data_IF_395474043035
#
_entry.id   IF_395474043035
#
_cell.length_a   1.000
_cell.length_b   1.000
_cell.length_c   1.000
_cell.angle_alpha   90.00
_cell.angle_beta   90.00
_cell.angle_gamma   90.00
#
_symmetry.space_group_name_H-M   'P 1'
#
loop_
_entity.id
_entity.type
_entity.pdbx_description
1 polymer ?
#
# COMPACT_ATOMS: atom_id res chain seq x y z
N UNK A 1 -30.42 10.03 4.15
CA UNK A 1 -29.43 9.43 5.63
C UNK A 1 -28.53 8.89 4.65
N UNK A 2 -27.08 9.06 5.46
CA UNK A 2 -26.01 8.50 4.80
C UNK A 2 -24.93 7.64 5.71
N UNK A 3 -24.58 6.78 5.01
CA UNK A 3 -23.75 5.61 5.62
C UNK A 3 -22.29 5.78 5.55
N UNK A 4 -21.08 6.19 6.41
CA UNK A 4 -20.03 6.35 5.46
C UNK A 4 -18.89 5.08 6.12
N UNK A 5 -18.45 3.85 5.79
CA UNK A 5 -17.70 2.95 5.71
C UNK A 5 -16.41 3.40 6.07
N UNK A 6 -15.15 3.22 6.26
CA UNK A 6 -13.81 3.46 6.65
C UNK A 6 -12.97 2.02 6.35
N UNK A 7 -12.32 1.55 5.79
CA UNK A 7 -11.80 0.52 5.17
C UNK A 7 -12.83 -0.68 4.62
N UNK A 8 -12.06 -2.16 4.01
CA UNK A 8 -12.87 -3.15 3.45
C UNK A 8 -13.62 -3.78 4.32
N UNK A 9 -13.17 -3.89 5.48
CA UNK A 9 -13.34 -4.99 6.82
C UNK A 9 -14.92 -3.84 7.29
N UNK A 10 -14.77 -2.97 7.77
CA UNK A 10 -15.94 -2.19 7.44
C UNK A 10 -16.75 -2.77 6.80
N UNK A 11 -16.91 -3.21 5.76
CA UNK A 11 -18.34 -3.22 4.59
C UNK A 11 -19.42 -4.47 5.27
N UNK A 12 -18.45 -5.51 6.25
CA UNK A 12 -19.74 -6.25 6.69
C UNK A 12 -20.36 -5.92 7.34
N UNK A 13 -20.32 -4.39 8.20
CA UNK A 13 -21.69 -4.34 9.25
C UNK A 13 -22.64 -3.46 8.01
N UNK A 14 -22.79 -2.94 6.55
CA UNK A 14 -23.93 -3.03 6.06
C UNK A 14 -25.08 -3.54 6.84
N UNK A 15 -26.13 -2.48 7.10
CA UNK A 15 -27.39 -3.24 7.41
C UNK A 15 -28.34 -3.49 6.24
N UNK A 16 -28.70 -5.00 5.99
CA UNK A 16 -29.27 -5.18 4.75
C UNK A 16 -30.82 -3.91 4.38
N UNK A 17 -31.39 -4.12 5.21
CA UNK A 17 -32.94 -3.16 5.13
C UNK A 17 -32.14 -1.59 5.20
N UNK A 18 -31.51 -0.98 5.05
CA UNK A 18 -30.37 0.12 4.93
C UNK A 18 -30.38 1.18 3.46
N UNK A 19 -32.44 1.71 3.56
CA UNK A 19 -32.73 2.67 2.23
C UNK A 19 -32.04 3.89 2.09
N UNK A 20 -30.82 4.10 2.74
CA UNK A 20 -30.18 6.12 2.75
C UNK A 20 -29.08 5.31 1.54
N UNK A 21 -28.06 6.50 1.37
CA UNK A 21 -27.12 6.64 0.63
C UNK A 21 -25.74 5.67 1.42
N UNK A 22 -25.06 4.85 0.75
CA UNK A 22 -23.64 4.08 1.25
C UNK A 22 -22.22 4.71 0.21
N UNK A 23 -21.34 5.22 1.37
CA UNK A 23 -19.74 5.30 0.95
C UNK A 23 -18.75 4.50 1.70
N UNK A 24 -18.53 4.17 0.66
CA UNK A 24 -16.70 3.29 1.00
C UNK A 24 -15.78 3.50 0.90
N UNK A 25 -14.97 4.20 2.25
CA UNK A 25 -13.70 4.71 1.80
C UNK A 25 -12.88 3.66 1.83
N UNK A 26 -12.55 2.75 0.89
CA UNK A 26 -11.57 1.22 0.95
C UNK A 26 -10.10 1.55 0.62
N UNK A 27 -9.49 2.63 0.33
CA UNK A 27 -7.98 2.99 0.42
C UNK A 27 -7.70 2.61 -1.02
N UNK A 28 -7.02 1.02 -0.56
CA UNK A 28 -6.20 0.19 -1.95
C UNK A 28 -7.49 -0.62 -2.27
N UNK A 29 -6.74 -1.27 -3.28
CA UNK A 29 -7.44 -2.27 -4.15
C UNK A 29 -6.93 -3.81 -3.36
N UNK A 30 -7.33 -4.31 -2.42
CA UNK A 30 -6.67 -5.52 -1.62
C UNK A 30 -6.51 -6.62 -2.57
N UNK A 31 -7.06 -7.03 -3.53
CA UNK A 31 -6.47 -7.61 -4.45
C UNK A 31 -5.53 -7.89 -5.38
N UNK A 32 -4.98 -6.89 -5.31
CA UNK A 32 -4.16 -5.89 -6.36
C UNK A 32 -2.65 -6.23 -6.02
N UNK A 33 -2.66 -5.95 -4.09
CA UNK A 33 -2.29 -6.22 -3.57
C UNK A 33 -1.48 -7.91 -3.13
N UNK A 34 -2.35 -8.53 -2.74
CA UNK A 34 -2.01 -9.62 -2.98
C UNK A 34 -1.67 -10.82 -4.21
N UNK A 35 -2.07 -10.23 -5.50
CA UNK A 35 -1.64 -10.37 -6.66
C UNK A 35 -0.22 -9.81 -6.90
N UNK A 36 0.15 -8.46 -6.67
CA UNK A 36 1.53 -8.13 -6.33
C UNK A 36 2.93 -8.86 -5.29
N UNK A 37 2.30 -9.17 -4.23
CA UNK A 37 3.13 -10.21 -3.43
C UNK A 37 3.04 -11.46 -4.16
N UNK A 38 1.96 -12.33 -4.55
CA UNK A 38 2.24 -13.76 -5.29
C UNK A 38 3.07 -13.36 -6.84
N UNK A 39 3.05 -12.31 -7.17
CA UNK A 39 4.00 -12.77 -8.61
C UNK A 39 5.50 -12.18 -8.14
N UNK A 40 5.67 -11.55 -6.81
CA UNK A 40 7.12 -11.11 -6.61
C UNK A 40 7.33 -12.13 -5.72
N UNK A 41 7.17 -13.41 -4.93
CA UNK A 41 7.00 -14.73 -4.37
C UNK A 41 7.86 -15.27 -5.55
N UNK A 42 8.98 -16.03 -4.88
CA UNK A 42 10.18 -17.14 -5.32
C UNK A 42 8.84 -18.13 -5.97
N UNK A 43 9.02 -18.81 -7.04
CA UNK A 43 8.06 -19.74 -7.81
C UNK A 43 8.27 -21.23 -6.40
N UNK A 44 9.70 -21.43 -5.74
CA UNK A 44 9.49 -22.65 -4.60
C UNK A 44 8.75 -22.04 -3.55
N UNK A 45 8.39 -21.00 -3.04
CA UNK A 45 8.09 -20.37 -1.98
C UNK A 45 5.99 -20.97 -1.83
N UNK A 46 6.02 -21.84 -0.89
CA UNK A 46 4.59 -22.37 -0.81
C UNK A 46 3.56 -21.57 -0.12
N UNK A 47 4.17 -20.13 0.38
CA UNK A 47 3.09 -18.99 1.21
C UNK A 47 2.49 -18.67 -0.80
N UNK A 48 3.14 -18.70 -2.03
CA UNK A 48 2.71 -18.32 -3.08
C UNK A 48 1.14 -18.65 -3.35
N UNK A 49 0.92 -20.27 -2.62
CA UNK A 49 -0.68 -20.81 -3.39
C UNK A 49 -1.70 -20.23 -2.31
N UNK A 50 -0.96 -19.70 -1.19
CA UNK A 50 -2.01 -18.71 -0.22
C UNK A 50 -2.17 -17.29 -0.45
N UNK A 51 -1.51 -16.58 -1.18
CA UNK A 51 -1.51 -15.41 -1.83
C UNK A 51 -2.42 -15.56 -2.69
N UNK A 52 -1.92 -16.54 -3.91
CA UNK A 52 -2.98 -16.68 -4.95
C UNK A 52 -4.75 -17.00 -5.06
N UNK A 53 -4.36 -17.69 -3.55
CA UNK A 53 -6.41 -17.94 -3.00
C UNK A 53 -6.66 -16.61 -2.55
N UNK A 54 -5.96 -16.04 -1.19
CA UNK A 54 -6.38 -14.72 -0.62
C UNK A 54 -6.33 -13.66 -1.71
N UNK A 55 -5.76 -13.69 -2.91
CA UNK A 55 -6.24 -13.28 -3.74
C UNK A 55 -7.47 -13.50 -4.88
N UNK A 56 -8.02 -14.35 -5.04
CA UNK A 56 -9.27 -14.51 -5.50
C UNK A 56 -10.31 -14.62 -5.02
N UNK A 57 -9.62 -15.23 -3.04
CA UNK A 57 -11.20 -14.99 -2.40
C UNK A 57 -11.74 -13.30 -2.30
N UNK A 58 -10.62 -12.41 -1.94
CA UNK A 58 -10.49 -10.96 -1.29
C UNK A 58 -11.71 -10.26 -3.31
N UNK A 59 -11.15 -11.20 -4.04
CA UNK A 59 -11.56 -10.43 -4.94
C UNK A 59 -13.16 -10.21 -5.61
N UNK A 60 -13.78 -11.86 -4.88
CA UNK A 60 -14.67 -11.87 -4.83
C UNK A 60 -15.36 -11.00 -3.51
N UNK A 61 -14.83 -10.98 -2.59
CA UNK A 61 -15.45 -9.52 -2.00
C UNK A 61 -15.26 -8.50 -2.18
N UNK A 62 -14.57 -8.09 -2.86
CA UNK A 62 -14.55 -6.10 -3.51
C UNK A 62 -15.59 -6.58 -4.98
N UNK A 63 -16.32 -7.36 -5.62
CA UNK A 63 -17.21 -7.73 -6.35
C UNK A 63 -18.44 -7.40 -5.44
N UNK A 64 -18.71 -8.30 -4.36
CA UNK A 64 -19.81 -7.56 -3.63
C UNK A 64 -19.84 -6.40 -3.42
N UNK A 65 -18.93 -5.68 -2.97
CA UNK A 65 -18.67 -4.68 -2.04
C UNK A 65 -18.83 -3.64 -3.24
N UNK A 66 -18.52 -3.62 -4.48
CA UNK A 66 -18.70 -2.80 -6.00
C UNK A 66 -20.18 -2.94 -5.84
N UNK A 67 -21.06 -4.33 -5.34
CA UNK A 67 -22.40 -3.88 -6.01
C UNK A 67 -23.30 -3.58 -4.89
N UNK A 68 -23.07 -3.80 -3.65
CA UNK A 68 -23.29 -2.94 -2.53
C UNK A 68 -23.39 -1.83 -2.15
N UNK A 69 -22.89 -0.96 -2.74
CA UNK A 69 -22.23 0.25 -2.08
C UNK A 69 -22.60 1.45 -3.16
N UNK A 70 -22.54 2.56 -2.83
CA UNK A 70 -23.34 3.37 -3.83
C UNK A 70 -22.23 4.30 -4.66
N UNK A 71 -20.68 4.19 -3.68
CA UNK A 71 -19.86 5.47 -3.93
C UNK A 71 -18.48 4.57 -3.40
N UNK A 72 -17.52 4.46 -4.22
CA UNK A 72 -16.25 3.96 -3.28
C UNK A 72 -15.43 5.19 -3.62
N UNK A 73 -14.27 4.64 -2.63
CA UNK A 73 -13.08 5.93 -2.56
C UNK A 73 -12.15 5.23 -2.63
N UNK A 74 -11.07 5.19 -3.54
CA UNK A 74 -9.59 4.48 -4.01
C UNK A 74 -8.63 5.56 -3.92
N UNK A 75 -7.42 5.42 -3.46
CA UNK A 75 -6.82 6.62 -3.37
C UNK A 75 -5.42 6.59 -4.73
N UNK A 76 -5.39 5.02 -5.22
CA UNK A 76 -4.78 5.11 -6.34
C UNK A 76 -5.67 5.23 -7.48
N UNK A 77 -4.78 6.07 -8.58
CA UNK A 77 -5.58 5.91 -10.15
C UNK A 77 -5.02 4.86 -10.90
N UNK A 78 -4.00 3.99 -10.69
CA UNK A 78 -3.78 3.08 -11.54
C UNK A 78 -4.37 1.73 -10.60
N UNK A 79 -5.05 1.79 -9.85
CA UNK A 79 -6.07 0.59 -9.47
C UNK A 79 -7.62 1.01 -9.76
N UNK A 80 -8.09 2.31 -9.74
CA UNK A 80 -9.30 2.50 -10.40
C UNK A 80 -8.83 1.79 -12.27
N UNK A 81 -8.01 2.12 -12.48
CA UNK A 81 -8.29 1.50 -14.12
C UNK A 81 -8.16 -0.45 -14.05
N UNK A 82 -7.54 -0.90 -13.33
CA UNK A 82 -7.74 -2.34 -13.13
C UNK A 82 -9.05 -2.74 -12.66
N UNK A 83 -9.98 -1.94 -12.21
CA UNK A 83 -11.33 -1.95 -12.02
C UNK A 83 -12.26 -2.20 -12.85
N UNK A 84 -13.30 -3.14 -13.22
CA UNK A 84 -13.93 -3.61 -14.03
C UNK A 84 -15.00 -2.46 -14.42
N UNK A 85 -14.71 -2.36 -15.98
CA UNK A 85 -15.88 -0.94 -16.44
C UNK A 85 -17.37 -0.73 -15.77
N UNK A 86 -18.03 -1.79 -15.98
CA UNK A 86 -18.95 -1.86 -14.82
C UNK A 86 -19.29 -1.03 -13.60
N UNK A 87 -18.26 -0.70 -12.61
CA UNK A 87 -18.01 0.12 -11.34
C UNK A 87 -17.59 1.28 -11.55
N UNK A 88 -16.91 1.41 -12.85
CA UNK A 88 -15.78 2.91 -12.42
C UNK A 88 -16.82 3.91 -12.28
N UNK A 89 -17.73 3.88 -12.37
CA UNK A 89 -18.79 5.10 -12.30
C UNK A 89 -19.58 5.08 -10.72
N UNK A 90 -19.09 4.48 -9.81
CA UNK A 90 -19.44 3.99 -8.36
C UNK A 90 -18.00 4.57 -7.91
N UNK A 91 -17.01 4.57 -8.71
CA UNK A 91 -15.59 5.03 -8.22
C UNK A 91 -15.02 6.69 -7.86
N UNK A 92 -14.26 6.65 -6.76
CA UNK A 92 -13.90 7.99 -6.92
C UNK A 92 -12.59 7.90 -6.45
N UNK A 93 -11.64 8.88 -6.98
CA UNK A 93 -10.25 9.16 -6.71
C UNK A 93 -9.99 10.27 -6.08
N UNK A 94 -9.74 10.15 -4.08
CA UNK A 94 -9.21 11.11 -3.74
C UNK A 94 -8.13 10.79 -2.76
N UNK A 95 -7.14 11.62 -3.17
CA UNK A 95 -5.79 11.05 -2.31
C UNK A 95 -5.77 11.40 -1.16
N UNK A 96 -4.78 10.87 -0.39
CA UNK A 96 -4.69 10.99 1.35
C UNK A 96 -4.31 12.29 1.39
N UNK A 97 -4.63 12.58 1.81
CA UNK A 97 -4.29 14.27 2.78
C UNK A 97 -3.47 14.59 3.67
N UNK A 98 -2.33 15.14 3.89
CA UNK A 98 -1.68 15.30 4.85
C UNK A 98 -1.81 16.30 5.04
N UNK A 99 -2.16 16.89 6.48
CA UNK A 99 -1.83 18.30 6.93
C UNK A 99 -0.66 18.91 6.77
N UNK A 100 -0.81 20.34 6.43
CA UNK A 100 0.35 21.54 5.91
C UNK A 100 1.13 21.73 6.67
N UNK A 101 2.58 21.62 6.64
CA UNK A 101 3.66 21.81 7.61
C UNK A 101 3.99 23.47 7.29
N UNK A 102 3.20 24.16 8.86
CA UNK A 102 3.85 25.57 9.02
C UNK A 102 4.71 26.22 9.31
N UNK A 103 5.92 25.33 8.93
CA UNK A 103 7.16 25.74 9.11
C UNK A 103 7.79 25.38 7.54
N UNK A 104 8.14 26.14 6.74
CA UNK A 104 8.99 25.94 5.68
C UNK A 104 10.34 25.07 6.01
N UNK A 105 10.88 24.17 6.23
CA UNK A 105 11.83 23.58 6.00
C UNK A 105 12.99 24.15 4.69
N UNK A 106 13.88 25.04 4.72
CA UNK A 106 14.57 24.35 3.50
C UNK A 106 15.36 23.08 3.57
N UNK A 107 15.24 22.79 2.35
CA UNK A 107 15.98 21.52 1.97
C UNK A 107 17.75 22.34 1.58
N UNK A 108 18.68 21.41 2.22
CA UNK A 108 19.90 21.82 2.01
C UNK A 108 20.58 20.96 1.04
N UNK A 109 21.29 21.17 0.04
CA UNK A 109 21.78 20.53 -1.11
C UNK A 109 23.08 19.56 -0.10
N UNK A 110 23.59 20.01 0.31
CA UNK A 110 24.43 19.32 1.16
C UNK A 110 24.32 18.05 2.00
N UNK A 111 23.29 18.04 2.34
CA UNK A 111 22.31 16.76 2.95
C UNK A 111 22.49 15.65 2.08
N UNK A 112 23.43 14.92 2.30
CA UNK A 112 23.45 13.72 1.02
C UNK A 112 23.04 12.79 2.39
N UNK A 113 21.50 12.50 2.43
CA UNK A 113 20.50 11.74 3.65
C UNK A 113 18.96 11.11 2.65
N UNK A 114 19.45 10.00 2.27
CA UNK A 114 18.18 9.51 1.97
C UNK A 114 17.04 8.86 3.08
N UNK A 115 16.21 8.95 3.54
CA UNK A 115 15.18 8.67 4.88
C UNK A 115 13.99 7.87 3.88
N UNK A 116 14.11 6.64 4.78
CA UNK A 116 12.40 6.25 4.52
C UNK A 116 12.03 5.92 5.90
N UNK A 117 10.72 6.13 5.68
CA UNK A 117 9.83 5.78 7.34
C UNK A 117 8.67 4.93 6.88
N UNK A 118 8.36 4.19 7.84
CA UNK A 118 7.50 3.65 7.17
C UNK A 118 7.27 2.17 8.66
N UNK A 119 6.25 1.88 8.62
CA UNK A 119 6.16 0.41 9.42
C UNK A 119 7.16 -1.37 8.77
N UNK A 120 7.57 -1.56 9.27
CA UNK A 120 9.07 -2.31 8.54
C UNK A 120 8.12 -4.35 8.87
N UNK A 121 7.26 -4.20 9.91
CA UNK A 121 6.52 -5.23 10.30
C UNK A 121 5.61 -5.37 9.16
N UNK A 122 5.78 -4.61 7.95
CA UNK A 122 4.77 -4.76 6.96
C UNK A 122 5.77 -5.34 5.53
N UNK A 123 5.77 -6.47 4.91
CA UNK A 123 6.08 -6.99 4.24
C UNK A 123 6.84 -6.09 2.62
N UNK A 124 5.65 -5.06 2.31
CA UNK A 124 6.21 -4.42 1.09
C UNK A 124 7.47 -3.44 1.41
N UNK A 125 7.33 -3.08 2.56
CA UNK A 125 7.87 -1.73 3.13
C UNK A 125 9.50 -2.30 3.47
N UNK A 126 9.40 -3.90 3.73
CA UNK A 126 11.09 -4.27 4.21
C UNK A 126 11.58 -4.90 2.48
N UNK A 127 10.43 -4.94 2.07
CA UNK A 127 11.02 -5.61 0.61
C UNK A 127 11.95 -4.05 -0.44
N UNK A 128 10.66 -2.91 0.16
CA UNK A 128 11.21 -2.00 -0.79
C UNK A 128 12.31 -1.27 -0.15
N UNK A 129 12.91 -1.20 0.63
CA UNK A 129 14.17 -1.34 1.85
C UNK A 129 15.32 -2.01 1.21
N UNK A 130 14.83 -3.40 0.78
CA UNK A 130 15.68 -4.61 0.59
C UNK A 130 16.19 -3.93 -0.98
N UNK A 131 15.44 -4.11 -1.20
CA UNK A 131 15.37 -3.49 -3.41
C UNK A 131 15.97 -2.25 -3.30
N UNK A 132 15.57 -1.01 -2.30
CA UNK A 132 16.83 0.35 -2.47
C UNK A 132 18.13 -0.15 -2.30
N UNK A 133 18.23 -0.80 -1.00
CA UNK A 133 19.89 -0.99 -0.53
C UNK A 133 20.46 -2.00 -1.69
N UNK A 134 20.28 -2.60 -2.45
CA UNK A 134 20.75 -4.01 -3.17
C UNK A 134 21.10 -3.40 -4.88
N UNK A 135 20.17 -2.87 -5.26
CA UNK A 135 19.82 -2.15 -6.46
C UNK A 135 19.94 -0.65 -6.79
N UNK A 136 19.51 0.25 -6.34
CA UNK A 136 19.71 1.60 -5.84
C UNK A 136 20.83 2.23 -4.84
N UNK A 137 21.25 2.15 -3.84
CA UNK A 137 22.22 2.77 -2.93
C UNK A 137 23.39 2.23 -3.80
N UNK A 138 23.97 1.33 -4.26
CA UNK A 138 25.05 0.96 -4.95
C UNK A 138 25.45 2.56 -6.24
N UNK A 139 24.31 2.52 -6.79
CA UNK A 139 24.63 3.64 -7.86
C UNK A 139 24.62 4.63 -7.41
N UNK A 140 23.78 5.29 -6.26
CA UNK A 140 23.62 6.47 -5.58
C UNK A 140 25.49 6.91 -5.18
N UNK A 141 26.07 5.59 -4.38
CA UNK A 141 27.13 5.83 -4.35
C UNK A 141 28.00 6.20 -4.81
N UNK A 142 28.02 5.42 -6.16
CA UNK A 142 29.28 5.77 -7.07
C UNK A 142 29.12 7.77 -7.17
N UNK A 143 27.93 8.07 -7.73
CA UNK A 143 27.85 9.56 -7.71
C UNK A 143 28.16 11.03 -6.78
N UNK A 144 27.49 9.77 -5.14
CA UNK A 144 27.78 10.74 -3.99
C UNK A 144 28.19 9.65 -3.22
N UNK A 145 29.83 9.66 -2.62
CA UNK A 145 30.22 8.36 -1.89
C UNK A 145 29.74 8.72 -0.97
N UNK A 146 29.34 9.76 0.28
CA UNK A 146 28.79 10.25 1.59
C UNK A 146 27.61 10.11 1.64
N UNK A 147 26.93 9.34 0.71
CA UNK A 147 25.23 8.89 0.95
C UNK A 147 24.99 8.25 1.77
N UNK A 148 24.14 8.35 2.83
CA UNK A 148 23.58 7.64 3.55
C UNK A 148 22.08 7.47 3.47
N UNK A 149 21.56 5.76 4.00
CA UNK A 149 20.17 5.48 3.98
C UNK A 149 19.84 5.29 5.10
N UNK A 150 18.53 6.23 5.60
CA UNK A 150 18.56 6.32 7.50
C UNK A 150 16.93 5.50 6.82
N UNK A 151 17.23 4.32 7.78
CA UNK A 151 15.26 3.83 7.87
C UNK A 151 14.77 4.08 9.27
N UNK A 152 13.60 4.48 9.34
CA UNK A 152 13.17 4.95 10.46
C UNK A 152 11.42 4.10 10.89
N UNK A 153 11.28 3.28 11.35
CA UNK A 153 10.01 2.65 11.50
C UNK A 153 10.22 1.21 12.80
N UNK A 154 9.22 0.81 13.40
CA UNK A 154 9.10 -0.48 13.96
C UNK A 154 9.66 -1.81 12.87
N UNK A 155 11.04 -2.48 13.33
CA UNK A 155 11.63 -3.68 12.98
C UNK A 155 11.47 -4.69 13.67
N UNK A 156 11.23 -6.19 13.37
CA UNK A 156 11.13 -7.64 13.78
C UNK A 156 13.02 -7.21 13.86
N UNK A 157 13.40 -8.16 15.13
CA UNK A 157 14.87 -8.46 15.46
C UNK A 157 15.65 -8.84 14.15
N UNK A 158 15.26 -10.03 13.63
CA UNK A 158 15.46 -10.81 12.61
C UNK A 158 15.74 -9.89 11.23
N UNK A 159 14.81 -9.21 10.55
CA UNK A 159 14.79 -8.48 9.89
C UNK A 159 16.06 -7.42 10.01
N UNK A 160 16.22 -6.64 11.28
CA UNK A 160 17.10 -5.60 11.78
C UNK A 160 18.26 -6.14 11.69
N UNK A 161 18.84 -7.22 11.80
CA UNK A 161 20.14 -8.35 10.99
C UNK A 161 20.48 -8.17 9.78
N UNK A 162 19.59 -8.52 8.72
CA UNK A 162 19.53 -8.32 7.74
C UNK A 162 19.64 -7.08 6.96
N UNK A 163 19.17 -6.51 7.49
CA UNK A 163 19.20 -4.56 7.17
C UNK A 163 20.90 -3.96 7.54
N UNK A 164 20.89 -4.83 8.49
CA UNK A 164 22.73 -3.93 8.83
C UNK A 164 23.49 -5.01 7.88
N UNK A 165 23.29 -6.12 7.81
CA UNK A 165 24.19 -6.48 7.02
C UNK A 165 25.02 -5.87 5.49
N UNK A 166 24.20 -4.93 4.97
CA UNK A 166 24.05 -4.43 3.78
C UNK A 166 24.71 -3.34 3.68
N UNK A 167 25.39 -2.75 4.90
CA UNK A 167 25.88 -1.40 5.22
C UNK A 167 27.35 -0.88 4.44
#
# INVERSE_FOLDING_TARGET
>A
DLLFFHHIRSSQYLPIEFSGKTVLEMGDLYSDNYEQTFNNLNFFNIFRFVYLLECFLVKRVENLIFNSFDKIILFSKNEINKVEKKYKKKIYHISESVQSISKKHKFSSKNNKVLFIGNLGYVPNILACKEFIKYTLPILKKKIPNIEFNIIGNIKPFDKFFLSLNK
#
